data_IF_168375692458
#
_entry.id   IF_168375692458
#
_cell.length_a   1.000
_cell.length_b   1.000
_cell.length_c   1.000
_cell.angle_alpha   90.00
_cell.angle_beta   90.00
_cell.angle_gamma   90.00
#
_symmetry.space_group_name_H-M   'P 1'
#
loop_
_entity.id
_entity.type
_entity.pdbx_description
1 polymer ?
#
# COMPACT_ATOMS: atom_id res chain seq x y z
N UNK A 1 -13.06 5.88 10.69
CA UNK A 1 -12.11 5.83 9.89
C UNK A 1 -12.72 5.54 8.50
N UNK A 2 -11.85 6.20 7.27
CA UNK A 2 -12.62 6.45 6.11
C UNK A 2 -11.75 5.92 5.43
N UNK A 3 -12.55 5.36 4.53
CA UNK A 3 -11.70 4.72 3.23
C UNK A 3 -10.68 5.62 2.51
N UNK A 4 -9.66 5.19 1.50
CA UNK A 4 -9.43 5.79 0.52
C UNK A 4 -9.56 5.76 -0.82
N UNK A 5 -9.30 6.35 -1.70
CA UNK A 5 -9.27 6.08 -3.20
C UNK A 5 -8.29 6.99 -3.64
N UNK A 6 -7.98 6.60 -4.95
CA UNK A 6 -6.93 7.44 -5.92
C UNK A 6 -8.16 8.41 -6.10
N UNK A 7 -8.02 9.76 -6.58
CA UNK A 7 -8.22 10.71 -7.39
C UNK A 7 -8.61 10.47 -8.80
N UNK A 8 -8.03 9.64 -9.35
CA UNK A 8 -7.57 8.94 -10.43
C UNK A 8 -8.54 7.87 -10.75
N UNK A 9 -9.51 7.84 -9.65
CA UNK A 9 -10.37 6.38 -9.71
C UNK A 9 -11.75 7.11 -10.69
N UNK A 10 -12.22 8.01 -10.19
CA UNK A 10 -13.47 8.63 -11.00
C UNK A 10 -13.59 8.89 -12.61
N UNK A 11 -12.26 9.38 -12.95
CA UNK A 11 -11.86 9.74 -14.52
C UNK A 11 -11.42 7.95 -14.97
N UNK A 12 -10.47 7.61 -14.42
CA UNK A 12 -10.45 6.36 -15.14
C UNK A 12 -11.43 5.28 -15.50
N UNK A 13 -12.33 5.16 -14.24
CA UNK A 13 -13.54 4.65 -14.04
C UNK A 13 -14.49 4.54 -13.29
N UNK A 14 -15.38 5.52 -14.87
CA UNK A 14 -16.07 6.63 -13.98
C UNK A 14 -17.38 5.89 -13.34
N UNK A 15 -17.99 4.64 -14.59
CA UNK A 15 -19.31 4.06 -13.80
C UNK A 15 -18.86 3.67 -12.65
N UNK A 16 -17.54 3.06 -12.14
CA UNK A 16 -17.46 1.95 -11.25
C UNK A 16 -17.72 2.68 -10.33
N UNK A 17 -16.54 3.56 -10.45
CA UNK A 17 -16.65 5.08 -8.98
C UNK A 17 -17.92 5.65 -9.10
N UNK A 18 -18.46 5.94 -9.71
CA UNK A 18 -20.27 6.19 -9.06
C UNK A 18 -20.62 5.66 -8.69
N UNK A 19 -20.64 4.02 -9.01
CA UNK A 19 -21.79 2.71 -8.08
C UNK A 19 -20.87 2.71 -6.78
N UNK A 20 -19.47 2.74 -6.74
CA UNK A 20 -18.96 2.92 -5.19
C UNK A 20 -19.14 3.82 -4.72
N UNK A 21 -19.27 4.80 -4.99
CA UNK A 21 -19.11 6.30 -4.47
C UNK A 21 -20.71 6.22 -3.78
N UNK A 22 -22.08 5.93 -4.65
CA UNK A 22 -23.03 6.11 -4.48
C UNK A 22 -23.67 4.62 -2.56
N UNK A 23 -23.03 3.73 -3.33
CA UNK A 23 -23.56 2.54 -2.36
C UNK A 23 -22.57 2.67 -0.91
N UNK A 24 -21.21 3.14 -1.29
CA UNK A 24 -20.35 3.88 0.32
C UNK A 24 -21.55 5.24 0.98
N UNK A 25 -21.93 5.94 0.08
CA UNK A 25 -23.09 6.85 1.01
C UNK A 25 -24.27 6.53 1.44
N UNK A 26 -24.88 5.15 0.47
CA UNK A 26 -25.91 4.12 1.03
C UNK A 26 -25.76 4.50 2.50
N UNK A 27 -24.55 3.53 3.03
CA UNK A 27 -24.39 3.10 4.22
C UNK A 27 -23.61 3.85 5.08
N UNK A 28 -23.89 5.20 4.60
CA UNK A 28 -22.81 6.21 5.56
C UNK A 28 -21.69 5.99 5.82
N UNK A 29 -20.48 5.57 4.83
CA UNK A 29 -19.14 4.98 4.64
C UNK A 29 -18.69 5.75 4.13
N UNK A 30 -17.89 6.73 5.08
CA UNK A 30 -16.77 7.79 5.01
C UNK A 30 -15.71 7.28 3.69
N UNK A 31 -15.54 8.35 3.08
CA UNK A 31 -14.42 7.85 2.10
C UNK A 31 -13.53 9.35 1.75
N UNK A 32 -12.75 9.11 1.55
CA UNK A 32 -11.62 10.44 1.13
C UNK A 32 -10.76 10.02 -0.54
N UNK A 33 -10.65 11.33 -1.19
CA UNK A 33 -9.57 10.51 -2.78
C UNK A 33 -8.51 11.47 -2.15
N UNK A 34 -7.25 10.35 -2.47
CA UNK A 34 -5.85 11.32 -2.46
C UNK A 34 -5.30 11.39 -3.65
N UNK A 35 -5.16 12.59 -3.75
CA UNK A 35 -4.57 13.49 -5.02
C UNK A 35 -3.22 12.88 -4.81
N UNK A 36 -2.25 13.32 -6.33
CA UNK A 36 -0.70 12.99 -6.45
C UNK A 36 -0.77 11.23 -6.81
N UNK A 37 -1.92 10.87 -6.55
CA UNK A 37 -1.61 8.91 -7.09
C UNK A 37 -1.02 9.08 -8.15
N UNK A 38 -0.58 7.91 -9.04
CA UNK A 38 0.17 8.03 -10.59
C UNK A 38 -0.94 6.87 -10.82
N UNK A 39 -1.23 5.83 -10.09
CA UNK A 39 -2.33 4.70 -10.09
C UNK A 39 -3.39 4.68 -9.12
N UNK A 40 -4.73 3.72 -9.50
CA UNK A 40 -5.45 3.41 -8.30
C UNK A 40 -5.50 2.27 -7.72
N UNK A 41 -4.28 1.80 -7.69
CA UNK A 41 -3.80 0.51 -6.94
C UNK A 41 -3.57 0.59 -5.52
N UNK A 42 -3.97 1.73 -4.33
CA UNK A 42 -3.59 2.38 -3.23
C UNK A 42 -3.28 1.89 -2.54
N UNK A 43 -3.90 0.21 -2.68
CA UNK A 43 -3.62 -1.03 -1.05
C UNK A 43 -1.87 -1.25 -1.34
N UNK A 44 -1.17 -0.94 -2.84
CA UNK A 44 0.02 -1.37 -3.05
C UNK A 44 0.94 -0.76 -2.68
N UNK A 45 1.24 0.89 -2.81
CA UNK A 45 1.82 1.84 -2.13
C UNK A 45 1.80 2.58 -1.22
N UNK A 46 0.44 2.45 -0.66
CA UNK A 46 -0.24 3.38 1.01
C UNK A 46 1.15 2.07 1.99
N UNK A 47 1.17 2.90 3.04
CA UNK A 47 1.30 2.07 4.26
C UNK A 47 0.45 1.04 4.62
N UNK A 48 1.33 -0.07 5.10
CA UNK A 48 0.62 -0.87 5.95
C UNK A 48 0.78 -0.58 7.48
N UNK A 49 -0.57 -1.39 8.00
CA UNK A 49 -0.78 -1.02 9.47
C UNK A 49 -0.34 -2.09 9.66
N UNK A 50 0.12 -2.30 10.94
CA UNK A 50 0.56 -3.61 11.21
C UNK A 50 -0.48 -4.15 12.79
N UNK A 51 -0.10 -5.02 13.20
CA UNK A 51 -1.03 -5.59 14.43
C UNK A 51 -1.10 -4.91 15.81
N UNK A 52 0.04 -4.27 15.93
CA UNK A 52 0.37 -3.00 16.61
C UNK A 52 -0.19 -1.54 16.44
N UNK A 53 -0.13 -1.57 15.17
CA UNK A 53 -1.31 -0.30 14.80
C UNK A 53 -0.67 0.88 14.17
N UNK A 54 0.72 0.33 14.38
CA UNK A 54 2.31 0.62 13.28
C UNK A 54 1.84 0.92 12.14
N UNK A 55 2.59 2.72 11.14
CA UNK A 55 2.54 2.20 9.66
C UNK A 55 3.61 2.36 9.44
N UNK A 56 3.88 0.95 8.30
CA UNK A 56 5.19 0.78 7.71
C UNK A 56 4.99 1.44 6.26
N UNK A 57 5.95 2.27 5.61
CA UNK A 57 5.95 2.27 4.34
C UNK A 57 6.78 1.37 3.61
N UNK A 58 6.92 0.28 2.58
CA UNK A 58 7.96 0.00 1.95
C UNK A 58 7.83 0.67 0.57
N UNK A 59 9.17 0.56 0.10
CA UNK A 59 9.72 0.88 -1.62
C UNK A 59 8.06 0.09 -2.50
N UNK A 60 8.06 1.12 -3.37
CA UNK A 60 7.04 0.33 -4.50
C UNK A 60 7.78 0.19 -5.54
N UNK A 61 8.40 -0.53 -5.90
CA UNK A 61 8.89 -0.79 -7.23
C UNK A 61 8.52 -2.34 -7.88
N UNK A 62 7.55 -2.40 -8.33
CA UNK A 62 7.42 -4.12 -8.76
C UNK A 62 7.56 -4.02 -10.33
N UNK A 63 7.82 -5.48 -10.30
CA UNK A 63 8.63 -5.88 -11.40
C UNK A 63 7.80 -5.73 -12.69
N UNK A 64 6.79 -5.25 -12.94
CA UNK A 64 5.75 -5.53 -13.72
C UNK A 64 5.54 -4.01 -14.43
N UNK A 65 5.79 -3.05 -13.42
CA UNK A 65 6.22 -1.75 -13.87
C UNK A 65 7.57 -1.15 -13.79
N UNK A 66 8.47 -2.41 -14.73
CA UNK A 66 9.94 -1.93 -14.44
C UNK A 66 10.05 -0.80 -15.75
N UNK A 67 9.34 -0.96 -16.96
CA UNK A 67 8.89 -0.27 -18.41
C UNK A 67 8.16 1.21 -18.14
N UNK A 68 7.77 0.70 -17.21
CA UNK A 68 6.52 2.18 -17.01
C UNK A 68 6.63 2.66 -15.44
N UNK A 69 7.82 3.65 -15.28
CA UNK A 69 8.06 4.36 -14.20
C UNK A 69 7.33 4.71 -13.34
N UNK A 70 6.86 5.63 -14.36
CA UNK A 70 6.02 7.02 -14.78
C UNK A 70 4.65 6.51 -13.42
N UNK A 71 4.09 5.27 -13.38
CA UNK A 71 2.98 4.90 -13.16
C UNK A 71 3.26 4.55 -11.11
N UNK A 72 4.65 4.52 -10.75
CA UNK A 72 5.00 4.45 -9.66
C UNK A 72 4.59 5.58 -8.59
N UNK A 73 3.61 5.04 -8.14
CA UNK A 73 3.46 6.45 -6.79
C UNK A 73 4.02 6.21 -5.52
N UNK A 74 4.98 7.15 -5.60
CA UNK A 74 5.89 7.04 -4.40
C UNK A 74 5.23 7.68 -3.05
N UNK A 75 4.91 6.68 -2.08
CA UNK A 75 3.74 7.46 -0.68
C UNK A 75 4.79 8.22 -0.26
N UNK A 76 6.13 8.36 0.29
CA UNK A 76 6.98 9.46 0.97
C UNK A 76 7.25 10.28 -0.05
N UNK A 77 7.14 10.59 -1.15
CA UNK A 77 6.99 11.60 -1.88
C UNK A 77 5.78 12.76 -2.19
N UNK A 78 5.00 11.43 -2.59
CA UNK A 78 4.07 11.64 -3.67
C UNK A 78 2.56 12.13 -2.22
N UNK A 79 2.60 11.40 -1.01
CA UNK A 79 1.61 11.80 -0.68
C UNK A 79 1.78 11.69 1.15
N UNK A 80 2.79 11.11 1.62
CA UNK A 80 3.14 11.33 3.01
C UNK A 80 3.28 13.08 3.57
N UNK A 81 3.14 14.07 2.56
CA UNK A 81 3.23 15.67 2.86
C UNK A 81 1.89 15.98 2.96
N UNK A 82 1.04 15.44 2.22
CA UNK A 82 -0.47 15.43 2.64
C UNK A 82 -1.11 15.31 3.59
N UNK A 83 -0.84 13.80 3.96
CA UNK A 83 -1.38 12.99 5.13
C UNK A 83 -0.60 13.12 6.71
N UNK A 84 0.25 13.52 6.90
CA UNK A 84 0.91 13.95 8.02
C UNK A 84 1.03 12.48 9.33
N UNK A 85 0.88 11.22 8.74
CA UNK A 85 0.65 10.15 9.40
C UNK A 85 1.89 10.09 9.36
N UNK A 86 2.25 9.54 11.24
CA UNK A 86 3.42 9.00 11.40
C UNK A 86 3.68 7.36 11.09
N UNK A 87 5.04 7.56 10.01
CA UNK A 87 5.55 6.41 8.99
C UNK A 87 6.78 6.08 9.49
N UNK A 88 6.71 4.74 9.61
CA UNK A 88 8.05 4.29 9.29
C UNK A 88 8.46 3.64 8.02
N UNK A 89 9.73 4.31 7.51
CA UNK A 89 9.79 3.58 6.23
C UNK A 89 11.06 2.97 6.31
N UNK A 90 10.91 1.96 4.96
CA UNK A 90 11.88 0.82 4.64
C UNK A 90 12.10 0.49 2.78
N UNK A 91 13.29 0.31 2.99
CA UNK A 91 13.87 0.08 1.47
C UNK A 91 13.48 -0.59 0.91
N UNK A 92 12.54 -2.43 1.75
CA UNK A 92 12.29 -3.19 1.19
C UNK A 92 11.46 -2.76 0.31
N UNK A 93 11.49 -3.75 -1.20
CA UNK A 93 10.75 -3.54 -2.63
C UNK A 93 9.50 -4.50 -1.78
N UNK A 94 8.04 -3.96 -1.95
CA UNK A 94 7.32 -4.98 -1.20
C UNK A 94 6.13 -4.09 -1.34
N UNK A 95 4.75 -4.90 -2.24
CA UNK A 95 3.73 -4.43 -2.35
C UNK A 95 2.68 -4.53 -1.37
N UNK A 96 2.17 -3.53 -1.01
CA UNK A 96 1.19 -3.51 0.37
C UNK A 96 -0.18 -4.56 0.11
N UNK A 97 -0.37 -4.86 -0.95
CA UNK A 97 -1.36 -5.78 -1.50
C UNK A 97 -1.04 -7.25 -1.35
N UNK A 98 0.54 -7.70 -1.54
CA UNK A 98 1.03 -8.56 -0.80
C UNK A 98 1.12 -8.84 0.75
N UNK A 99 1.07 -8.55 1.28
CA UNK A 99 0.89 -8.74 3.02
C UNK A 99 -0.61 -8.61 3.85
N UNK A 100 -0.73 -9.95 4.31
CA UNK A 100 -2.34 -10.42 4.78
C UNK A 100 -1.65 -10.58 6.20
N UNK A 101 -2.38 -10.34 7.08
CA UNK A 101 -2.26 -10.31 8.74
C UNK A 101 -3.50 -11.57 8.76
N UNK A 102 -2.96 -12.35 9.83
CA UNK A 102 -3.65 -13.57 10.26
C UNK A 102 -5.30 -12.63 11.16
N UNK A 103 -6.13 -13.05 11.21
CA UNK A 103 -7.30 -12.62 12.08
C UNK A 103 -6.50 -11.94 13.81
N UNK A 104 -5.90 -12.64 14.17
CA UNK A 104 -5.18 -12.34 15.51
C UNK A 104 -4.00 -11.30 15.04
N UNK A 105 -3.50 -10.99 14.30
CA UNK A 105 -2.67 -10.11 13.91
C UNK A 105 -1.17 -11.17 14.03
N UNK A 106 -1.39 -11.87 15.12
CA UNK A 106 0.05 -12.86 14.82
C UNK A 106 0.89 -13.44 14.08
N UNK A 107 0.03 -13.64 12.49
CA UNK A 107 1.02 -14.20 11.43
C UNK A 107 0.71 -13.26 10.61
N UNK A 108 1.46 -13.52 9.70
CA UNK A 108 1.69 -12.30 8.38
C UNK A 108 2.08 -13.49 7.32
N UNK A 109 1.40 -13.68 5.85
CA UNK A 109 1.21 -14.07 5.13
C UNK A 109 1.76 -13.26 4.25
N UNK A 110 3.14 -13.31 3.22
CA UNK A 110 3.28 -12.70 2.09
C UNK A 110 4.05 -13.78 1.35
N UNK A 111 3.65 -13.39 -0.35
CA UNK A 111 4.16 -14.17 -1.04
C UNK A 111 5.91 -14.56 -1.60
N UNK A 112 6.30 -15.43 -1.85
CA UNK A 112 7.86 -15.30 -2.19
C UNK A 112 8.37 -14.79 -3.12
N UNK A 113 7.87 -14.36 -4.02
CA UNK A 113 8.22 -12.80 -4.84
C UNK A 113 9.10 -11.81 -4.45
N UNK A 114 8.85 -11.83 -2.95
CA UNK A 114 9.34 -10.78 -2.15
C UNK A 114 11.67 -11.06 -2.43
N UNK A 115 11.58 -12.37 -2.19
CA UNK A 115 12.47 -12.67 -2.70
C UNK A 115 13.16 -12.21 -3.97
N UNK A 116 12.68 -12.55 -5.23
CA UNK A 116 13.17 -12.25 -5.99
C UNK A 116 13.22 -10.30 -6.36
N UNK A 117 12.07 -9.90 -6.00
CA UNK A 117 12.30 -8.33 -5.67
C UNK A 117 12.99 -7.51 -5.04
N UNK A 118 13.95 -8.23 -4.22
CA UNK A 118 15.08 -7.74 -3.11
C UNK A 118 16.30 -8.98 -2.99
N UNK A 119 17.02 -8.80 -4.07
CA UNK A 119 17.85 -9.55 -4.21
C UNK A 119 19.29 -8.98 -3.92
N UNK A 120 19.32 -7.44 -3.42
CA UNK A 120 20.02 -7.54 -2.93
C UNK A 120 20.09 -7.94 -1.15
N UNK A 121 19.40 -8.64 -0.18
CA UNK A 121 19.09 -8.92 1.13
C UNK A 121 19.08 -10.69 0.68
N UNK A 122 20.06 -11.04 1.61
CA UNK A 122 20.07 -12.53 2.00
C UNK A 122 18.70 -13.24 2.82
N UNK A 123 18.17 -13.99 2.24
CA UNK A 123 16.76 -14.37 2.28
C UNK A 123 16.34 -14.00 4.12
N UNK A 124 17.44 -14.63 4.86
CA UNK A 124 17.39 -14.70 6.60
C UNK A 124 17.07 -13.55 7.15
N UNK A 125 18.14 -12.57 6.47
CA UNK A 125 17.75 -11.26 6.98
C UNK A 125 16.51 -10.26 6.30
N UNK A 126 16.03 -10.46 5.22
CA UNK A 126 14.93 -10.04 4.93
C UNK A 126 13.44 -10.71 5.49
N UNK A 127 14.16 -12.09 5.79
CA UNK A 127 12.91 -12.30 7.05
C UNK A 127 12.62 -12.13 8.31
N UNK A 128 13.86 -11.50 8.80
CA UNK A 128 14.25 -11.00 10.21
C UNK A 128 13.32 -9.34 10.14
N UNK A 129 13.79 -8.80 9.06
CA UNK A 129 13.60 -7.54 9.01
C UNK A 129 12.03 -7.19 8.95
N UNK A 130 11.76 -8.09 8.38
CA UNK A 130 10.45 -7.69 8.06
C UNK A 130 9.47 -8.38 9.08
N UNK A 131 9.92 -9.67 10.13
CA UNK A 131 9.39 -9.99 11.08
C UNK A 131 9.20 -8.48 11.95
N UNK A 132 10.34 -7.95 11.95
CA UNK A 132 10.67 -6.64 12.99
C UNK A 132 9.65 -5.22 12.63
N UNK A 133 9.79 -5.35 11.61
CA UNK A 133 8.71 -4.24 11.49
C UNK A 133 7.31 -4.27 10.97
N UNK A 134 6.86 -5.40 10.97
CA UNK A 134 5.60 -6.05 11.09
C UNK A 134 4.54 -6.50 11.98
N UNK A 135 5.48 -6.76 13.18
CA UNK A 135 5.09 -6.51 15.07
C UNK A 135 4.27 -6.02 15.13
#
# INVERSE_FOLDING_TARGET
MAFCFSALLPTLYPTDAETLFTTLAAHDVPYALLEGTRDVWLRDFMPVRTGSGKLVSFRYEPCYLKNDPVLRTDFRKDLAPQLGLPVTYSNINLDGGNVVFSPSGAHVLISDRVFSENPEYPSAALVHELSELLE
#
